data_IF_572703337505
#
_entry.id   IF_572703337505
#
_cell.length_a   1.000
_cell.length_b   1.000
_cell.length_c   1.000
_cell.angle_alpha   90.00
_cell.angle_beta   90.00
_cell.angle_gamma   90.00
#
_symmetry.space_group_name_H-M   'P 1'
#
loop_
_entity.id
_entity.type
_entity.pdbx_description
1 polymer ?
#
# COMPACT_ATOMS: atom_id res chain seq x y z
N UNK A 1 -26.20 10.34 48.23
CA UNK A 1 -25.11 11.20 47.57
C UNK A 1 -24.32 10.24 47.29
N UNK A 2 -23.44 9.57 47.84
CA UNK A 2 -22.31 8.21 47.83
C UNK A 2 -22.69 7.44 46.87
N UNK A 3 -23.73 6.90 46.62
CA UNK A 3 -24.45 5.51 46.28
C UNK A 3 -24.57 5.66 44.88
N UNK A 4 -24.74 7.45 44.23
CA UNK A 4 -25.15 8.02 43.26
C UNK A 4 -24.28 7.99 42.04
N UNK A 5 -22.90 8.52 43.31
CA UNK A 5 -21.27 8.39 42.09
C UNK A 5 -21.31 6.90 41.95
N UNK A 6 -21.09 6.32 42.91
CA UNK A 6 -20.82 4.90 42.61
C UNK A 6 -21.40 4.25 41.05
N UNK A 7 -22.74 4.58 40.94
CA UNK A 7 -23.19 4.49 39.44
C UNK A 7 -23.03 4.82 38.65
N UNK A 8 -22.20 6.11 38.58
CA UNK A 8 -21.80 6.76 37.35
C UNK A 8 -20.54 6.52 36.73
N UNK A 9 -19.45 6.03 37.79
CA UNK A 9 -18.29 5.52 38.00
C UNK A 9 -18.46 4.22 37.21
N UNK A 10 -19.38 2.86 37.18
CA UNK A 10 -19.81 2.12 36.81
C UNK A 10 -20.39 2.03 35.32
N UNK A 11 -21.24 3.25 35.35
CA UNK A 11 -21.84 3.35 33.30
C UNK A 11 -20.86 3.66 32.75
N UNK A 12 -19.44 4.69 33.51
CA UNK A 12 -18.56 4.77 32.44
C UNK A 12 -17.65 4.08 31.81
N UNK A 13 -17.55 2.84 33.19
CA UNK A 13 -15.97 1.71 32.89
C UNK A 13 -16.83 1.08 31.61
N UNK A 14 -17.88 0.65 31.44
CA UNK A 14 -18.62 0.12 30.03
C UNK A 14 -18.51 0.58 28.92
N UNK A 15 -18.37 1.70 28.88
CA UNK A 15 -18.00 2.50 27.44
C UNK A 15 -16.67 2.38 26.85
N UNK A 16 -15.87 1.93 27.40
CA UNK A 16 -14.55 1.91 27.63
C UNK A 16 -13.81 0.48 26.49
N UNK A 17 -14.72 -0.32 26.40
CA UNK A 17 -14.56 -1.51 25.63
C UNK A 17 -15.04 -2.26 24.39
N UNK A 18 -15.56 -1.31 23.72
CA UNK A 18 -15.95 -1.78 22.53
C UNK A 18 -15.64 -1.00 20.91
N UNK A 19 -14.36 -0.58 20.79
CA UNK A 19 -13.65 0.02 19.52
C UNK A 19 -13.30 -1.17 18.83
N UNK A 20 -13.93 -2.15 18.21
CA UNK A 20 -13.58 -3.21 17.05
C UNK A 20 -13.27 -2.36 16.18
N UNK A 21 -11.76 -2.49 16.11
CA UNK A 21 -10.75 -1.87 14.78
C UNK A 21 -11.23 -2.71 13.77
N UNK A 22 -12.14 -2.33 12.21
CA UNK A 22 -12.13 -3.09 11.19
C UNK A 22 -11.19 -3.31 10.54
N UNK A 23 -10.52 -4.27 9.89
CA UNK A 23 -9.28 -3.94 9.32
C UNK A 23 -9.84 -3.21 7.83
N UNK A 24 -8.75 -2.54 7.26
CA UNK A 24 -8.90 -1.57 6.20
C UNK A 24 -9.72 -2.82 4.96
N UNK A 25 -10.48 -2.42 4.15
CA UNK A 25 -10.63 -3.27 2.80
C UNK A 25 -9.49 -3.60 2.07
N UNK A 26 -8.62 -3.19 1.86
CA UNK A 26 -7.58 -3.50 1.51
C UNK A 26 -6.71 -2.90 2.25
N UNK A 27 -6.40 -3.97 3.22
CA UNK A 27 -4.91 -4.04 3.98
C UNK A 27 -3.69 -4.09 3.50
N UNK A 28 -3.23 -3.14 4.46
CA UNK A 28 -1.13 -2.45 3.92
C UNK A 28 -0.41 -4.02 4.24
N UNK A 29 0.20 -4.18 3.07
CA UNK A 29 1.25 -5.17 3.69
C UNK A 29 2.60 -5.02 3.12
N UNK A 30 3.34 -5.77 3.51
CA UNK A 30 5.13 -4.82 3.96
C UNK A 30 5.80 -6.63 3.35
N UNK A 31 6.49 -6.79 2.24
CA UNK A 31 7.29 -7.95 2.16
C UNK A 31 8.74 -7.08 2.00
N UNK A 32 9.35 -7.90 2.96
CA UNK A 32 10.98 -7.53 3.10
C UNK A 32 11.50 -8.83 3.02
N UNK A 33 12.89 -9.11 1.63
CA UNK A 33 13.68 -9.75 1.11
C UNK A 33 15.11 -9.56 1.20
N UNK A 34 15.44 -10.54 2.50
CA UNK A 34 17.54 -10.31 2.23
C UNK A 34 17.67 -10.64 0.69
N UNK A 35 18.46 -9.51 0.07
CA UNK A 35 19.58 -9.65 -0.74
C UNK A 35 21.00 -9.02 -1.15
N UNK A 36 21.88 -10.22 -1.41
CA UNK A 36 23.19 -9.77 -0.82
C UNK A 36 23.70 -9.70 0.54
N UNK A 37 24.18 -8.40 0.59
CA UNK A 37 24.19 -7.99 2.20
C UNK A 37 23.38 -6.74 2.90
N UNK A 38 22.00 -6.57 1.61
CA UNK A 38 21.15 -5.44 2.05
C UNK A 38 19.70 -5.81 1.96
N UNK A 39 18.89 -5.51 2.14
CA UNK A 39 17.39 -5.97 1.90
C UNK A 39 16.86 -5.32 0.38
N UNK A 40 15.56 -5.78 -0.16
CA UNK A 40 14.48 -5.30 -0.57
C UNK A 40 13.09 -4.93 0.11
N UNK A 41 12.48 -3.94 0.06
CA UNK A 41 11.50 -4.18 0.61
C UNK A 41 10.01 -3.36 -0.13
N UNK A 42 9.05 -4.41 -0.25
CA UNK A 42 7.68 -3.77 -0.62
C UNK A 42 6.49 -3.68 -0.05
N UNK A 43 6.03 -2.06 -0.16
CA UNK A 43 5.05 -1.83 0.84
C UNK A 43 4.03 -1.02 0.13
N UNK A 44 2.42 -1.98 -0.04
CA UNK A 44 1.51 -1.95 -0.83
C UNK A 44 0.24 -2.02 -0.04
N UNK A 45 -0.77 -1.44 -0.16
CA UNK A 45 -2.22 -1.74 -0.24
C UNK A 45 -2.44 -3.01 -0.91
N UNK A 46 -2.86 -3.95 -0.36
CA UNK A 46 -3.18 -5.37 -1.06
C UNK A 46 -4.43 -5.06 -1.70
N UNK A 47 -4.90 -5.07 -3.27
CA UNK A 47 -6.13 -5.14 -3.61
C UNK A 47 -6.87 -6.37 -3.77
N UNK A 48 -8.04 -5.87 -2.74
CA UNK A 48 -9.12 -6.82 -3.41
C UNK A 48 -9.95 -6.77 -4.20
N UNK A 49 -10.12 -7.62 -5.03
CA UNK A 49 -10.58 -7.98 -6.54
C UNK A 49 -11.74 -7.91 -6.38
N UNK A 50 -13.18 -8.09 -5.19
CA UNK A 50 -14.08 -8.14 -4.85
C UNK A 50 -15.18 -8.82 -6.03
N UNK A 51 -15.05 -9.63 -7.09
CA UNK A 51 -15.86 -10.22 -7.70
C UNK A 51 -15.82 -8.67 -9.06
N UNK A 52 -14.69 -8.18 -9.20
CA UNK A 52 -14.84 -7.12 -10.24
C UNK A 52 -13.99 -6.98 -11.04
N UNK A 53 -14.15 -7.46 -12.54
CA UNK A 53 -13.15 -7.14 -13.45
C UNK A 53 -12.03 -6.08 -13.81
N UNK A 54 -10.88 -6.38 -13.87
CA UNK A 54 -9.90 -5.44 -12.82
C UNK A 54 -9.58 -4.79 -14.03
N UNK A 55 -8.32 -5.68 -14.69
CA UNK A 55 -8.14 -5.07 -15.93
C UNK A 55 -8.79 -4.84 -17.43
N UNK A 56 -8.64 -3.62 -17.75
CA UNK A 56 -9.54 -2.91 -19.17
C UNK A 56 -10.70 -2.68 -18.51
N UNK A 57 -10.83 -2.38 -17.19
CA UNK A 57 -12.36 -1.79 -16.90
C UNK A 57 -11.71 -0.93 -15.05
N UNK A 58 -11.77 -1.49 -14.06
CA UNK A 58 -11.38 -0.59 -12.91
C UNK A 58 -9.93 0.00 -13.29
N UNK A 59 -9.28 -0.43 -13.68
CA UNK A 59 -7.65 -0.63 -14.14
C UNK A 59 -7.77 -0.37 -15.46
N UNK A 60 -7.87 0.60 -16.38
CA UNK A 60 -7.86 0.88 -17.77
C UNK A 60 -6.69 0.47 -18.04
N UNK A 61 -6.59 -0.63 -20.09
CA UNK A 61 -5.69 -0.43 -20.19
C UNK A 61 -4.92 0.71 -20.73
N UNK A 62 -3.57 1.38 -21.42
CA UNK A 62 -3.15 2.29 -21.46
C UNK A 62 -2.92 3.81 -20.27
N UNK A 63 -3.69 3.50 -18.84
CA UNK A 63 -3.47 4.35 -18.35
C UNK A 63 -2.56 3.70 -16.85
N UNK A 64 -2.09 5.35 -16.06
CA UNK A 64 -1.01 4.72 -15.34
C UNK A 64 -1.42 4.12 -13.75
N UNK A 65 -1.15 3.21 -13.23
CA UNK A 65 -1.73 2.44 -12.11
C UNK A 65 -0.49 2.55 -11.22
N UNK A 66 -0.89 2.71 -9.83
CA UNK A 66 -0.25 2.84 -8.67
C UNK A 66 0.20 1.34 -8.49
N UNK A 67 0.37 -0.01 -9.04
CA UNK A 67 -0.14 -1.14 -8.54
C UNK A 67 -0.58 -1.62 -7.37
N UNK A 68 -1.61 -0.65 -6.72
CA UNK A 68 -2.09 -1.16 -5.21
C UNK A 68 -2.82 -0.60 -5.05
N UNK A 69 -3.51 -0.36 -3.75
CA UNK A 69 -4.83 0.34 -3.36
C UNK A 69 -4.05 2.06 -2.46
N UNK A 70 -5.28 2.50 -2.22
CA UNK A 70 -5.07 3.40 -1.51
C UNK A 70 -3.76 4.14 -1.83
N UNK A 71 -2.47 4.35 -0.95
CA UNK A 71 -1.06 5.02 -0.92
C UNK A 71 -0.42 3.95 -2.56
N UNK A 72 0.94 4.82 -3.14
CA UNK A 72 1.62 3.98 -4.02
C UNK A 72 2.64 2.85 -3.91
N UNK A 73 2.43 1.95 -4.43
CA UNK A 73 2.76 1.14 -4.35
C UNK A 73 4.60 1.36 -3.91
N UNK A 74 5.65 0.98 -2.50
CA UNK A 74 6.80 1.34 -2.51
C UNK A 74 7.54 0.46 -2.52
N UNK A 75 8.31 0.81 -3.19
CA UNK A 75 10.21 -0.64 -3.40
C UNK A 75 10.72 0.45 -2.83
N UNK A 76 11.54 -0.04 -1.62
CA UNK A 76 12.88 0.34 -1.33
C UNK A 76 13.87 -0.34 -1.94
N UNK A 77 14.87 0.02 -2.17
CA UNK A 77 16.54 -1.06 -2.32
C UNK A 77 17.20 -0.19 -1.66
N UNK A 78 18.01 -1.71 -0.90
CA UNK A 78 19.13 -1.48 0.03
C UNK A 78 21.05 -0.75 -0.71
N UNK A 79 20.77 -1.28 -1.90
CA UNK A 79 21.88 -1.23 -2.61
C UNK A 79 21.72 -1.41 -4.30
N UNK A 80 22.50 -1.00 -4.59
CA UNK A 80 22.14 -0.42 -6.68
C UNK A 80 21.48 -2.28 -7.07
N UNK A 81 20.08 -1.41 -8.19
CA UNK A 81 19.52 -2.66 -8.65
C UNK A 81 19.53 -2.33 -10.08
N UNK A 82 19.85 -3.68 -10.85
CA UNK A 82 19.62 -3.80 -12.23
C UNK A 82 18.04 -4.52 -12.64
N UNK A 83 17.39 -3.09 -13.44
CA UNK A 83 15.80 -4.01 -13.69
C UNK A 83 15.66 -3.92 -15.18
N UNK A 84 15.41 -4.54 -15.86
CA UNK A 84 16.08 -4.80 -17.44
C UNK A 84 17.67 -4.37 -18.03
N UNK A 85 17.49 -2.79 -18.71
CA UNK A 85 18.63 -2.47 -19.20
C UNK A 85 18.80 -1.17 -17.82
N UNK A 86 17.92 -0.97 -17.30
CA UNK A 86 18.36 0.31 -16.38
C UNK A 86 18.67 0.06 -14.54
N UNK A 87 20.38 0.83 -14.54
CA UNK A 87 20.68 0.55 -13.18
C UNK A 87 19.70 1.61 -12.07
N UNK A 88 18.93 1.09 -10.91
CA UNK A 88 18.61 2.44 -10.08
C UNK A 88 19.65 2.01 -8.68
N UNK A 89 20.15 3.54 -8.54
CA UNK A 89 20.58 3.63 -6.81
C UNK A 89 20.11 3.04 -5.88
N UNK A 90 20.38 3.02 -4.56
CA UNK A 90 19.71 2.57 -3.53
C UNK A 90 18.76 3.97 -3.24
N UNK A 91 17.30 3.24 -2.59
CA UNK A 91 16.72 4.17 -2.13
C UNK A 91 15.56 3.94 -2.42
N UNK A 92 13.95 4.49 -1.98
CA UNK A 92 12.70 3.98 -2.24
C UNK A 92 12.30 4.91 -3.66
N UNK A 93 11.34 4.29 -3.91
CA UNK A 93 10.42 4.23 -5.63
C UNK A 93 8.98 4.07 -5.27
N UNK A 94 8.45 4.82 -5.92
CA UNK A 94 6.82 4.60 -6.40
C UNK A 94 6.99 3.97 -7.59
N UNK A 95 6.27 2.57 -6.93
CA UNK A 95 5.94 1.56 -8.82
C UNK A 95 4.67 1.97 -9.36
N UNK A 96 4.44 2.30 -10.62
CA UNK A 96 3.34 2.90 -11.79
C UNK A 96 3.88 1.79 -12.34
N UNK A 97 2.43 1.42 -12.93
CA UNK A 97 2.28 0.35 -14.05
C UNK A 97 1.33 0.87 -14.60
N UNK A 98 1.58 0.75 -16.17
CA UNK A 98 0.74 0.97 -17.27
C UNK A 98 0.31 -0.14 -17.69
N UNK A 99 -0.88 -0.97 -17.57
CA UNK A 99 -1.49 -2.25 -18.44
C UNK A 99 -1.44 -1.76 -20.20
N UNK A 100 -1.37 -3.08 -20.21
CA UNK A 100 -1.91 -2.91 -22.00
C UNK A 100 -2.43 -4.82 -22.02
N UNK A 101 -2.95 -5.01 -22.46
CA UNK A 101 -3.32 -6.71 -23.30
C UNK A 101 -2.59 -7.51 -23.28
N UNK A 102 -1.48 -7.06 -23.89
CA UNK A 102 0.06 -8.06 -24.34
C UNK A 102 1.34 -7.79 -23.52
N UNK A 103 1.28 -6.27 -22.99
CA UNK A 103 2.53 -5.90 -22.30
C UNK A 103 2.31 -5.43 -21.58
N UNK A 104 3.04 -5.09 -20.15
CA UNK A 104 3.16 -4.22 -19.46
C UNK A 104 3.86 -2.81 -19.16
N UNK A 105 3.65 -2.07 -18.83
CA UNK A 105 5.30 -1.23 -18.26
C UNK A 105 5.42 -0.37 -16.76
N UNK A 106 6.19 -0.35 -16.45
CA UNK A 106 6.52 -0.66 -15.03
C UNK A 106 7.58 0.74 -14.94
N UNK A 107 7.37 1.62 -14.11
CA UNK A 107 7.96 2.64 -13.97
C UNK A 107 8.59 2.85 -12.38
N UNK A 108 9.65 3.38 -11.90
CA UNK A 108 9.94 3.59 -10.88
C UNK A 108 10.23 4.79 -10.63
N UNK A 109 9.43 5.77 -9.82
CA UNK A 109 9.07 7.39 -9.70
C UNK A 109 9.95 7.21 -8.35
N UNK A 110 11.10 8.64 -8.15
CA UNK A 110 11.41 8.48 -6.90
C UNK A 110 10.74 9.91 -5.92
N UNK A 111 9.58 9.95 -6.09
CA UNK A 111 9.08 10.60 -5.42
C UNK A 111 7.96 9.59 -5.06
N UNK A 112 8.57 8.90 -4.00
CA UNK A 112 7.93 7.62 -3.47
C UNK A 112 6.71 8.09 -2.44
N UNK A 113 6.30 8.68 -2.31
CA UNK A 113 5.24 9.54 -0.63
C UNK A 113 4.06 9.88 -1.92
N UNK A 114 3.27 9.01 -2.71
CA UNK A 114 1.76 9.64 -3.47
C UNK A 114 0.79 8.95 -2.95
N UNK A 115 -0.48 9.67 -2.80
CA UNK A 115 -1.55 9.20 -2.64
C UNK A 115 -2.64 9.17 -4.12
N UNK A 116 -1.84 8.36 -5.13
CA UNK A 116 -2.19 8.36 -6.49
C UNK A 116 -1.27 8.31 -7.70
N UNK A 117 -1.43 8.10 -8.50
CA UNK A 117 -0.96 8.32 -10.15
C UNK A 117 -0.54 9.96 -10.49
N UNK A 118 -0.49 10.94 -10.40
CA UNK A 118 -0.38 12.02 -10.50
C UNK A 118 1.01 12.92 -11.12
N UNK A 119 2.05 12.20 -10.29
CA UNK A 119 3.01 12.73 -11.12
C UNK A 119 4.12 11.20 -11.09
N UNK A 120 4.50 11.09 -12.48
CA UNK A 120 5.34 9.70 -13.09
C UNK A 120 5.69 9.46 -14.26
#
# INVERSE_FOLDING_TARGET
>A
MKKLFFFIALSAGVSAFAQYNLPAASPRQTIEQQFSVSKVSLDYGRPSVNNRKIFGALVPYGEVWRAGANSATKITFGQPVKVGNTVLPPGSYAVFVIPQAASWRILFNKDAEQWGAYNY
#
